data_IF_968781790695
#
_entry.id   IF_968781790695
#
_cell.length_a   1.000
_cell.length_b   1.000
_cell.length_c   1.000
_cell.angle_alpha   90.00
_cell.angle_beta   90.00
_cell.angle_gamma   90.00
#
_symmetry.space_group_name_H-M   'P 1'
#
loop_
_entity.id
_entity.type
_entity.pdbx_description
1 polymer ?
#
# COMPACT_ATOMS: atom_id res chain seq x y z
N UNK A 1 -2.96 11.47 -5.13
CA UNK A 1 -4.17 12.15 -5.29
C UNK A 1 -3.82 12.91 -6.35
N UNK A 2 -4.69 12.44 -7.25
CA UNK A 2 -4.83 13.39 -8.24
C UNK A 2 -6.57 14.30 -8.24
N UNK A 3 -6.05 15.87 -8.42
CA UNK A 3 -7.15 16.44 -8.23
C UNK A 3 -7.55 17.45 -9.57
N UNK A 4 -9.01 17.53 -10.04
CA UNK A 4 -9.39 18.22 -10.76
C UNK A 4 -10.46 19.02 -10.68
N UNK A 5 -10.21 20.38 -10.17
CA UNK A 5 -11.24 21.53 -9.90
C UNK A 5 -10.93 23.09 -10.56
N UNK A 6 -12.47 22.64 -11.04
CA UNK A 6 -12.62 24.16 -12.26
C UNK A 6 -13.56 24.83 -11.13
N UNK A 7 -13.00 26.43 -11.61
CA UNK A 7 -13.86 27.58 -10.71
C UNK A 7 -13.87 28.55 -11.64
N UNK A 8 -15.30 29.46 -11.46
CA UNK A 8 -15.47 30.67 -11.97
C UNK A 8 -14.75 31.70 -11.45
N UNK A 9 -13.97 32.56 -11.99
CA UNK A 9 -13.29 33.49 -11.36
C UNK A 9 -12.06 33.37 -10.20
N UNK A 10 -11.05 34.62 -9.72
CA UNK A 10 -10.06 34.56 -9.63
C UNK A 10 -10.42 34.41 -7.26
N UNK A 11 -9.42 33.96 -6.97
CA UNK A 11 -9.70 33.92 -5.51
C UNK A 11 -9.57 32.49 -4.78
N UNK A 12 -9.63 32.78 -2.83
CA UNK A 12 -8.60 31.88 -2.88
C UNK A 12 -9.51 30.08 -2.46
N UNK A 13 -8.66 29.37 -3.21
CA UNK A 13 -9.20 27.74 -2.75
C UNK A 13 -8.26 26.54 -1.38
N UNK A 14 -9.30 26.59 -0.86
CA UNK A 14 -8.59 25.27 0.08
C UNK A 14 -8.97 24.41 0.20
N UNK A 15 -8.48 23.20 -0.16
CA UNK A 15 -7.98 21.85 -0.77
C UNK A 15 -8.10 20.86 0.49
N UNK A 16 -9.01 20.37 0.79
CA UNK A 16 -8.19 18.77 1.67
C UNK A 16 -8.57 17.52 1.44
N UNK A 17 -8.18 16.80 1.66
CA UNK A 17 -8.58 15.31 1.63
C UNK A 17 -9.22 14.88 3.26
N UNK A 18 -9.94 14.21 2.87
CA UNK A 18 -11.05 14.02 4.53
C UNK A 18 -10.89 11.93 4.39
N UNK A 19 -10.12 11.90 5.25
CA UNK A 19 -10.09 10.17 5.39
C UNK A 19 -11.82 9.87 5.96
N UNK A 20 -11.66 8.24 5.60
CA UNK A 20 -13.20 7.81 6.30
C UNK A 20 -13.06 7.91 7.78
N UNK A 21 -12.69 8.06 8.66
CA UNK A 21 -12.35 8.63 10.15
C UNK A 21 -12.65 9.86 10.35
N UNK A 22 -12.51 10.47 9.54
CA UNK A 22 -12.89 12.25 9.50
C UNK A 22 -11.60 12.88 9.86
N UNK A 23 -10.47 12.07 9.57
CA UNK A 23 -9.11 12.96 9.75
C UNK A 23 -8.82 13.62 8.23
N UNK A 24 -8.12 15.17 8.20
CA UNK A 24 -8.30 15.87 7.76
C UNK A 24 -6.60 16.13 7.42
N UNK A 25 -6.43 15.84 5.60
CA UNK A 25 -5.16 16.37 5.01
C UNK A 25 -4.78 17.45 4.09
N UNK A 26 -4.71 18.45 4.49
CA UNK A 26 -4.50 19.90 3.84
C UNK A 26 -3.87 19.43 2.70
N UNK A 27 -3.99 19.73 1.45
CA UNK A 27 -3.72 19.31 -0.14
C UNK A 27 -2.92 20.59 -0.36
N UNK A 28 -3.66 21.91 -0.69
CA UNK A 28 -3.83 23.05 -0.60
C UNK A 28 -4.51 24.40 0.11
N UNK A 29 -3.65 25.55 0.50
CA UNK A 29 -4.34 26.05 1.16
C UNK A 29 -4.01 27.75 0.46
N UNK A 30 -5.24 28.35 0.35
CA UNK A 30 -4.72 29.82 0.09
C UNK A 30 -3.66 30.83 -0.07
N UNK A 31 -3.29 31.24 -1.84
CA UNK A 31 -2.63 31.18 -2.01
C UNK A 31 -3.12 32.71 -2.72
N UNK A 32 -3.14 34.40 -2.15
CA UNK A 32 -3.70 35.15 -2.50
C UNK A 32 -3.74 35.87 -3.61
N UNK A 33 -3.57 34.98 -5.09
CA UNK A 33 -3.35 35.41 -6.17
C UNK A 33 -3.66 34.07 -7.27
N UNK A 34 -4.64 32.81 -6.80
CA UNK A 34 -4.90 31.55 -7.42
C UNK A 34 -5.72 31.53 -8.59
N UNK A 35 -4.96 31.01 -9.41
CA UNK A 35 -5.83 30.74 -11.01
C UNK A 35 -6.88 30.15 -10.89
N UNK A 36 -7.73 30.22 -11.91
CA UNK A 36 -8.97 29.73 -11.62
C UNK A 36 -9.35 27.67 -11.78
N UNK A 37 -8.27 27.25 -12.32
CA UNK A 37 -8.30 26.17 -12.72
C UNK A 37 -7.01 25.03 -11.79
N UNK A 38 -7.08 23.97 -11.50
CA UNK A 38 -6.83 23.13 -10.57
C UNK A 38 -6.35 22.29 -11.23
N UNK A 39 -5.47 21.44 -11.76
CA UNK A 39 -4.94 20.10 -12.10
C UNK A 39 -3.58 19.49 -11.42
N UNK A 40 -4.17 19.35 -10.37
CA UNK A 40 -2.65 18.97 -9.56
C UNK A 40 -2.47 17.11 -8.88
N UNK A 41 -0.98 17.03 -8.84
CA UNK A 41 -0.80 15.75 -8.21
C UNK A 41 -0.17 16.16 -6.90
N UNK A 42 -1.15 15.68 -5.75
CA UNK A 42 -0.47 15.93 -4.63
C UNK A 42 -0.17 14.33 -4.11
N UNK A 43 0.85 14.69 -3.29
CA UNK A 43 1.85 13.31 -2.19
C UNK A 43 1.05 13.72 -0.64
N UNK A 44 0.51 12.98 -0.42
CA UNK A 44 -0.43 12.86 0.95
C UNK A 44 -0.21 11.97 1.87
N UNK A 45 0.42 12.05 3.23
CA UNK A 45 1.09 10.93 4.02
C UNK A 45 -0.34 10.66 5.05
N UNK A 46 -1.06 9.80 4.32
CA UNK A 46 -2.13 9.22 5.45
C UNK A 46 -1.54 7.60 5.71
N UNK A 47 -0.86 7.58 6.17
CA UNK A 47 -0.25 6.15 6.18
C UNK A 47 -0.96 5.81 7.75
N UNK A 48 -1.24 7.02 8.89
CA UNK A 48 -2.51 6.31 9.63
C UNK A 48 -3.70 5.88 9.13
N UNK A 49 -4.28 5.82 8.28
CA UNK A 49 -5.97 5.62 8.00
C UNK A 49 -5.48 4.62 7.02
N UNK A 50 -7.08 3.90 7.54
CA UNK A 50 -7.87 2.72 6.77
C UNK A 50 -7.48 3.02 5.10
N UNK A 51 -7.11 2.31 4.50
CA UNK A 51 -7.41 2.67 2.51
C UNK A 51 -8.68 2.65 2.20
N UNK A 52 -9.53 1.70 2.99
CA UNK A 52 -11.10 1.36 2.74
C UNK A 52 -11.98 2.11 3.37
N UNK A 53 -13.28 2.87 2.81
CA UNK A 53 -14.40 3.29 2.87
C UNK A 53 -14.33 4.62 2.35
N UNK A 54 -14.83 5.26 2.60
CA UNK A 54 -15.60 6.66 1.67
C UNK A 54 -14.55 7.75 1.98
N UNK A 55 -13.30 7.99 1.61
CA UNK A 55 -12.72 9.16 1.23
C UNK A 55 -12.95 10.09 0.70
N UNK A 56 -13.36 11.32 1.15
CA UNK A 56 -13.61 13.04 0.79
C UNK A 56 -12.50 13.94 0.13
N UNK A 57 -12.67 14.23 -0.81
CA UNK A 57 -12.39 15.31 -1.37
C UNK A 57 -13.04 16.61 -0.69
N UNK A 58 -12.50 17.65 0.06
CA UNK A 58 -13.67 18.78 0.35
C UNK A 58 -12.79 20.33 -0.24
N UNK A 59 -13.55 20.62 -1.02
CA UNK A 59 -12.74 22.50 -1.48
C UNK A 59 -13.54 23.18 -0.47
N UNK A 60 -12.87 23.93 -0.09
CA UNK A 60 -13.41 25.31 0.35
C UNK A 60 -13.08 26.28 -0.09
N UNK A 61 -13.94 26.76 -0.61
CA UNK A 61 -13.77 28.64 -1.47
C UNK A 61 -14.49 29.83 -1.15
N UNK A 62 -13.87 30.77 -0.50
CA UNK A 62 -14.79 32.00 -0.24
C UNK A 62 -15.29 32.99 -1.20
N UNK A 63 -15.37 32.76 -2.23
CA UNK A 63 -15.96 33.18 -3.21
C UNK A 63 -16.98 32.51 -4.13
N UNK A 64 -17.85 33.62 -5.24
CA UNK A 64 -18.12 32.69 -5.83
C UNK A 64 -18.59 31.80 -7.01
N UNK A 65 -18.86 30.89 -6.65
CA UNK A 65 -19.07 29.29 -7.51
C UNK A 65 -17.73 28.20 -7.92
N UNK A 66 -18.13 26.96 -7.59
CA UNK A 66 -16.90 26.13 -8.58
C UNK A 66 -17.73 24.70 -8.44
N UNK A 67 -16.85 24.03 -9.36
CA UNK A 67 -17.42 22.81 -9.59
C UNK A 67 -15.76 21.34 -9.56
N UNK A 68 -15.87 20.75 -9.15
CA UNK A 68 -15.10 19.62 -9.12
C UNK A 68 -15.78 18.98 -9.96
N UNK A 69 -14.70 18.75 -10.94
CA UNK A 69 -14.62 17.87 -12.60
C UNK A 69 -14.39 16.31 -11.98
N UNK A 70 -13.68 16.24 -11.19
CA UNK A 70 -13.33 14.93 -10.84
C UNK A 70 -12.06 14.69 -9.90
N UNK A 71 -11.90 13.53 -9.03
CA UNK A 71 -10.92 13.38 -8.27
C UNK A 71 -10.60 12.07 -8.24
N UNK A 72 -9.54 11.39 -7.68
CA UNK A 72 -8.70 10.12 -7.60
C UNK A 72 -7.84 10.27 -6.91
N UNK A 73 -7.53 9.19 -5.76
CA UNK A 73 -6.71 8.48 -4.42
C UNK A 73 -6.53 7.51 -4.83
N UNK A 74 -4.97 7.04 -5.11
CA UNK A 74 -4.34 5.90 -5.23
C UNK A 74 -3.51 5.64 -4.03
N UNK A 75 -3.78 4.66 -3.95
CA UNK A 75 -2.81 3.77 -3.12
C UNK A 75 -1.40 2.99 -3.44
N UNK A 76 -0.23 3.30 -3.53
CA UNK A 76 0.24 2.86 -4.44
C UNK A 76 0.70 1.20 -4.11
N UNK A 77 0.70 0.43 -5.27
CA UNK A 77 0.89 -0.91 -4.86
C UNK A 77 2.18 -1.17 -5.52
N UNK A 78 3.14 -2.05 -5.66
CA UNK A 78 4.34 -3.01 -5.77
C UNK A 78 4.15 -3.81 -5.97
N UNK A 79 4.56 -4.66 -6.94
CA UNK A 79 4.90 -6.18 -6.94
C UNK A 79 5.89 -6.79 -7.98
N UNK A 80 5.93 -7.98 -7.78
CA UNK A 80 6.82 -9.28 -8.49
C UNK A 80 6.38 -10.50 -8.66
N UNK A 81 6.39 -10.75 -9.71
CA UNK A 81 5.40 -11.80 -10.64
C UNK A 81 6.76 -12.70 -11.21
N UNK A 82 8.24 -12.56 -10.82
CA UNK A 82 9.27 -13.21 -11.19
C UNK A 82 9.01 -14.57 -10.26
N UNK A 83 9.13 -15.65 -10.63
CA UNK A 83 8.97 -16.68 -9.97
C UNK A 83 10.44 -17.24 -8.85
N UNK A 84 10.06 -17.45 -7.50
CA UNK A 84 11.00 -17.69 -6.96
C UNK A 84 11.08 -19.08 -6.12
N UNK A 85 11.84 -19.85 -6.33
CA UNK A 85 11.37 -21.45 -5.96
C UNK A 85 11.94 -21.43 -4.49
N UNK A 86 11.43 -22.29 -3.44
CA UNK A 86 11.00 -22.58 -2.65
C UNK A 86 11.41 -24.15 -1.98
N UNK A 87 12.90 -24.24 -1.59
CA UNK A 87 13.67 -25.03 -1.58
C UNK A 87 13.06 -26.10 0.10
N UNK A 88 13.08 -27.18 -0.32
CA UNK A 88 12.70 -28.17 0.66
C UNK A 88 13.51 -28.28 1.94
N UNK A 89 12.70 -28.23 3.35
CA UNK A 89 13.14 -27.33 4.39
C UNK A 89 14.66 -26.36 3.97
N UNK A 90 14.04 -25.45 3.52
CA UNK A 90 14.78 -24.11 3.53
C UNK A 90 13.85 -23.04 3.59
N UNK A 91 14.46 -21.68 2.87
CA UNK A 91 14.02 -19.97 2.91
C UNK A 91 14.28 -19.70 1.40
N UNK A 92 13.53 -18.78 1.21
CA UNK A 92 13.33 -18.45 -0.56
C UNK A 92 12.43 -16.50 0.19
N UNK A 93 13.47 -15.72 -0.34
CA UNK A 93 13.05 -14.17 -0.35
C UNK A 93 12.51 -13.82 -1.54
N UNK A 94 11.36 -12.85 -2.17
CA UNK A 94 10.97 -12.38 -2.93
C UNK A 94 11.32 -10.60 -3.15
N UNK A 95 12.27 -10.04 -3.63
CA UNK A 95 12.30 -8.60 -3.28
C UNK A 95 11.15 -8.14 -4.27
N UNK A 96 10.93 -6.69 -3.48
CA UNK A 96 10.35 -5.64 -4.27
C UNK A 96 10.92 -4.04 -3.75
N UNK A 97 10.89 -3.52 -4.80
CA UNK A 97 11.80 -2.07 -4.82
C UNK A 97 10.80 -1.16 -4.77
N UNK A 98 10.63 -0.42 -3.46
CA UNK A 98 9.72 1.17 -3.13
C UNK A 98 10.57 2.43 -3.06
N UNK A 99 10.57 3.11 -4.75
CA UNK A 99 11.26 4.39 -4.94
C UNK A 99 11.44 5.52 -3.77
N UNK A 100 12.26 5.61 -3.66
CA UNK A 100 13.17 6.89 -3.10
C UNK A 100 12.39 8.38 -2.84
N UNK A 101 10.90 8.48 -3.46
CA UNK A 101 10.44 9.80 -3.24
C UNK A 101 9.60 9.67 -2.42
N UNK A 102 9.32 8.41 -1.38
CA UNK A 102 7.90 8.37 -0.04
C UNK A 102 8.99 8.69 0.58
N UNK A 103 8.36 9.58 1.51
CA UNK A 103 8.44 10.29 2.82
C UNK A 103 7.56 9.41 3.55
N UNK A 104 7.95 9.59 5.41
CA UNK A 104 6.85 8.78 6.42
C UNK A 104 7.25 7.77 6.61
N UNK A 105 6.49 6.66 7.23
CA UNK A 105 6.17 5.53 7.39
C UNK A 105 5.17 4.57 6.57
N UNK A 106 5.63 3.47 6.61
CA UNK A 106 4.61 2.50 6.30
C UNK A 106 3.46 2.75 6.55
N UNK A 107 2.64 2.21 5.92
CA UNK A 107 0.72 2.47 6.25
C UNK A 107 0.41 1.25 7.82
N UNK A 108 -0.36 1.70 8.29
CA UNK A 108 -1.08 0.60 9.66
C UNK A 108 -1.99 0.20 8.81
N UNK A 109 -2.38 -0.31 7.59
CA UNK A 109 -2.81 -0.81 6.91
C UNK A 109 -2.34 -1.34 6.06
N UNK A 110 -0.74 -1.81 5.64
CA UNK A 110 -0.09 -2.29 4.68
C UNK A 110 -0.82 -3.97 4.48
N UNK A 111 -0.73 -3.65 3.06
CA UNK A 111 -1.43 -5.01 2.26
C UNK A 111 -0.42 -6.02 1.86
N UNK A 112 -0.87 -7.24 1.79
CA UNK A 112 0.27 -8.16 1.05
C UNK A 112 -0.56 -9.17 0.76
N UNK A 113 -1.01 -9.38 -0.63
CA UNK A 113 -1.66 -10.23 -1.59
C UNK A 113 0.03 -11.44 -1.57
N UNK A 114 -0.40 -12.43 -1.90
CA UNK A 114 0.44 -13.58 -2.52
C UNK A 114 -0.39 -14.85 -2.93
N UNK A 115 0.84 -14.92 -4.06
CA UNK A 115 0.68 -15.91 -4.95
C UNK A 115 1.42 -17.08 -4.79
N UNK A 116 1.23 -18.32 -4.26
CA UNK A 116 2.47 -19.51 -3.85
C UNK A 116 1.89 -20.93 -4.50
N UNK A 117 2.56 -21.80 -4.66
CA UNK A 117 2.46 -22.64 -4.73
C UNK A 117 3.08 -23.51 -4.25
N UNK A 118 2.77 -24.46 -3.31
CA UNK A 118 3.93 -25.61 -2.71
C UNK A 118 2.90 -26.96 -2.24
N UNK A 119 3.27 -28.13 -2.87
CA UNK A 119 2.96 -29.26 -2.71
C UNK A 119 2.46 -29.98 -1.09
N UNK A 120 3.17 -28.85 -0.16
CA UNK A 120 2.25 -29.02 1.38
C UNK A 120 1.91 -27.67 1.40
N UNK A 121 1.48 -26.43 1.36
CA UNK A 121 1.20 -25.05 1.79
C UNK A 121 1.23 -25.05 3.35
N UNK A 122 0.74 -25.96 4.21
CA UNK A 122 0.86 -25.81 6.03
C UNK A 122 2.24 -25.95 5.99
N UNK A 123 3.34 -26.61 5.64
CA UNK A 123 4.91 -26.19 5.86
C UNK A 123 5.31 -25.06 6.03
N UNK A 124 4.56 -24.05 5.18
CA UNK A 124 5.20 -22.58 5.35
C UNK A 124 4.64 -21.78 6.11
N UNK A 125 5.60 -21.32 6.56
CA UNK A 125 5.71 -19.79 7.43
C UNK A 125 5.99 -18.92 6.30
N UNK A 126 5.19 -17.63 6.13
CA UNK A 126 5.37 -16.28 5.79
C UNK A 126 5.28 -15.43 6.29
N UNK A 127 6.64 -14.47 5.83
CA UNK A 127 6.71 -13.13 6.61
C UNK A 127 7.03 -11.95 5.26
N UNK A 128 6.45 -10.65 5.79
CA UNK A 128 6.93 -9.70 5.07
C UNK A 128 7.87 -8.83 5.56
N UNK A 129 9.58 -8.57 5.34
CA UNK A 129 10.40 -8.22 5.67
C UNK A 129 10.53 -7.11 5.23
N UNK A 130 10.45 -5.96 5.98
CA UNK A 130 10.80 -4.37 5.91
C UNK A 130 12.42 -3.78 5.62
N UNK A 131 12.43 -2.89 4.41
CA UNK A 131 13.76 -2.46 4.38
C UNK A 131 14.73 -2.17 5.46
N UNK A 132 14.44 -1.95 6.73
CA UNK A 132 15.38 -2.01 7.88
C UNK A 132 15.36 -3.39 8.23
N UNK A 133 14.97 -4.44 7.74
CA UNK A 133 14.86 -5.78 8.09
C UNK A 133 13.99 -6.45 9.52
N UNK A 134 12.67 -5.31 9.59
CA UNK A 134 12.06 -5.61 10.57
C UNK A 134 10.83 -6.86 9.89
N UNK A 135 10.47 -7.65 10.48
CA UNK A 135 9.94 -8.44 10.14
C UNK A 135 8.31 -8.44 10.48
N UNK A 136 7.40 -8.95 9.83
CA UNK A 136 5.83 -8.92 9.75
C UNK A 136 5.41 -10.24 9.47
N UNK A 137 5.01 -10.96 10.67
CA UNK A 137 4.47 -12.09 10.53
C UNK A 137 3.10 -12.37 9.30
N UNK A 138 2.97 -12.70 8.38
CA UNK A 138 1.91 -13.04 7.96
C UNK A 138 0.90 -14.29 7.82
N UNK A 139 1.86 -15.80 7.94
CA UNK A 139 1.21 -16.63 8.11
C UNK A 139 2.18 -17.63 8.47
N UNK A 140 1.55 -18.32 10.25
CA UNK A 140 2.72 -19.38 10.14
C UNK A 140 2.13 -20.78 9.76
N UNK A 141 2.77 -21.71 9.76
CA UNK A 141 2.88 -23.01 9.34
C UNK A 141 2.07 -23.72 10.06
N UNK A 142 1.04 -24.27 9.53
CA UNK A 142 -0.26 -25.20 9.74
C UNK A 142 -0.01 -26.54 9.35
N UNK A 143 0.53 -27.74 10.39
CA UNK A 143 0.77 -29.17 9.85
C UNK A 143 -0.39 -29.63 9.07
N UNK A 144 -1.72 -29.49 9.75
CA UNK A 144 -3.01 -30.17 9.28
C UNK A 144 -3.85 -29.07 7.76
N UNK A 145 -3.04 -28.77 7.05
CA UNK A 145 -3.01 -27.81 5.76
C UNK A 145 -2.93 -28.16 4.45
N UNK A 146 -2.95 -29.44 4.45
CA UNK A 146 -2.66 -30.28 3.24
C UNK A 146 -2.96 -29.63 1.84
N UNK A 147 -2.99 -28.40 1.69
CA UNK A 147 -3.59 -27.40 0.26
C UNK A 147 -2.51 -27.50 -0.32
N UNK A 148 -2.73 -27.23 -1.58
CA UNK A 148 -1.22 -27.09 -3.08
C UNK A 148 -0.76 -25.52 -3.25
N UNK A 149 -1.71 -24.59 -2.93
CA UNK A 149 -1.67 -23.36 -3.32
C UNK A 149 -2.22 -22.20 -2.14
N UNK A 150 -1.19 -21.18 -2.09
CA UNK A 150 -2.25 -19.85 -1.31
C UNK A 150 -2.29 -18.87 -2.22
N UNK A 151 -3.39 -18.53 -2.21
CA UNK A 151 -3.82 -16.81 -2.79
C UNK A 151 -4.55 -16.14 -1.57
N UNK A 152 -4.05 -15.77 -1.24
CA UNK A 152 -4.24 -14.88 0.35
C UNK A 152 -3.78 -13.47 0.41
N UNK A 153 -4.90 -12.44 1.06
CA UNK A 153 -4.66 -11.31 1.11
C UNK A 153 -4.14 -11.07 2.48
N UNK A 154 -3.10 -10.35 3.20
CA UNK A 154 -2.71 -10.11 4.54
C UNK A 154 -2.89 -8.62 4.52
N UNK A 155 -3.03 -8.35 6.12
CA UNK A 155 -2.90 -7.37 6.29
C UNK A 155 -2.13 -6.77 7.49
N UNK A 156 -1.27 -6.36 7.63
CA UNK A 156 -0.02 -6.04 8.70
C UNK A 156 0.34 -4.16 9.44
N UNK A 157 0.32 -4.39 10.24
CA UNK A 157 0.80 -3.07 10.92
C UNK A 157 2.36 -2.62 11.13
N UNK A 158 2.47 -1.99 9.31
CA UNK A 158 3.95 -1.60 9.16
C UNK A 158 4.61 -0.19 9.71
N UNK A 159 3.51 0.36 10.49
CA UNK A 159 4.14 1.89 10.55
C UNK A 159 5.83 2.44 11.20
N UNK A 160 6.11 0.72 11.49
CA UNK A 160 7.50 1.06 12.57
C UNK A 160 8.49 0.66 11.33
N UNK A 161 8.44 0.95 10.23
CA UNK A 161 9.02 0.95 8.80
C UNK A 161 9.08 2.37 7.81
N UNK A 162 9.91 2.08 7.24
CA UNK A 162 9.78 3.69 5.88
C UNK A 162 9.11 2.74 5.03
N UNK A 163 8.53 3.66 4.05
CA UNK A 163 7.89 2.88 2.69
C UNK A 163 8.94 2.50 1.82
N UNK A 164 10.31 3.32 2.02
CA UNK A 164 10.70 3.70 0.92
C UNK A 164 12.51 2.60 1.04
N UNK A 165 12.39 1.83 -0.32
CA UNK A 165 13.72 1.09 0.00
C UNK A 165 12.72 -0.77 -0.73
N UNK A 166 14.01 -1.85 -0.37
CA UNK A 166 13.80 -3.04 -0.39
C UNK A 166 12.76 -3.71 0.35
N UNK A 167 11.44 -4.12 -0.02
CA UNK A 167 11.08 -5.18 0.97
C UNK A 167 10.76 -6.47 0.12
N UNK A 168 10.70 -7.27 1.00
CA UNK A 168 10.73 -8.62 0.67
C UNK A 168 9.64 -9.67 1.49
N UNK A 169 8.70 -10.16 0.57
CA UNK A 169 8.24 -11.53 0.87
C UNK A 169 9.23 -12.92 1.09
N UNK A 170 9.05 -13.48 2.32
CA UNK A 170 9.81 -14.41 2.70
C UNK A 170 8.90 -15.86 3.14
N UNK A 171 9.00 -17.04 2.32
CA UNK A 171 8.57 -18.06 2.28
C UNK A 171 9.59 -18.52 2.96
N UNK A 172 9.28 -19.52 4.29
CA UNK A 172 10.09 -20.49 5.13
C UNK A 172 9.68 -21.63 5.14
N UNK A 173 10.09 -23.09 4.19
CA UNK A 173 9.34 -23.87 4.17
C UNK A 173 9.72 -24.67 5.45
N UNK A 174 9.26 -25.56 6.46
CA UNK A 174 9.11 -26.23 8.28
C UNK A 174 9.15 -27.26 7.89
N UNK A 175 8.84 -28.21 7.00
CA UNK A 175 9.15 -29.23 7.38
C UNK A 175 9.94 -30.16 5.94
N UNK A 176 10.14 -31.44 5.41
CA UNK A 176 11.09 -32.40 4.84
C UNK A 176 10.18 -32.75 3.56
N UNK A 177 10.52 -32.83 2.41
CA UNK A 177 9.78 -33.84 1.27
C UNK A 177 9.17 -33.02 0.66
N UNK A 178 9.05 -31.71 0.81
CA UNK A 178 7.70 -30.91 -0.05
C UNK A 178 8.63 -29.48 -0.27
N UNK A 179 8.56 -28.90 -1.42
CA UNK A 179 9.29 -27.67 -2.24
C UNK A 179 7.84 -27.19 -3.07
N UNK A 180 8.50 -25.55 -3.79
CA UNK A 180 7.60 -25.10 -4.37
C UNK A 180 7.73 -23.78 -4.77
N UNK A 181 7.20 -23.01 -5.12
CA UNK A 181 7.52 -21.37 -5.17
C UNK A 181 6.89 -20.34 -5.49
N UNK A 182 7.08 -19.44 -4.41
CA UNK A 182 6.48 -18.22 -4.79
C UNK A 182 6.18 -17.46 -6.21
N UNK A 183 4.81 -17.49 -6.99
CA UNK A 183 4.67 -17.36 -8.21
C UNK A 183 4.80 -15.89 -8.87
N UNK A 184 4.12 -14.98 -7.50
CA UNK A 184 4.25 -13.84 -7.26
C UNK A 184 3.28 -13.10 -5.94
N UNK A 185 3.56 -11.44 -6.18
CA UNK A 185 3.21 -11.20 -4.79
C UNK A 185 3.24 -9.88 -5.00
N UNK A 186 2.27 -8.74 -4.26
CA UNK A 186 1.41 -7.50 -4.48
C UNK A 186 2.04 -6.81 -3.27
N UNK A 187 2.41 -5.49 -2.83
CA UNK A 187 2.90 -4.82 -1.91
C UNK A 187 1.51 -3.49 -2.49
N UNK A 188 1.05 -3.23 -0.61
CA UNK A 188 0.22 -2.19 -0.70
C UNK A 188 0.63 -1.05 -0.08
N UNK A 189 1.10 -0.08 0.05
CA UNK A 189 1.47 1.15 1.16
C UNK A 189 0.63 2.49 0.50
#
# INVERSE_FOLDING_TARGET
MYVDVHRTGPGDLNIDLVAPDGSVYPLQQARGDGTAEIHELYQVDASSEQSNGTWKLRVTSIGTGGSISGWDLRFPWFDNWTETQIPDLGTAESPVVVGSARTGNAPQATRVYVDIHHSWRGDLQLDLIAPDGRVYPLRAAAAKDSGDTIHENYVVDARASLPKGTWKLRAKDTAQGNSGSISGWMLTL
#
